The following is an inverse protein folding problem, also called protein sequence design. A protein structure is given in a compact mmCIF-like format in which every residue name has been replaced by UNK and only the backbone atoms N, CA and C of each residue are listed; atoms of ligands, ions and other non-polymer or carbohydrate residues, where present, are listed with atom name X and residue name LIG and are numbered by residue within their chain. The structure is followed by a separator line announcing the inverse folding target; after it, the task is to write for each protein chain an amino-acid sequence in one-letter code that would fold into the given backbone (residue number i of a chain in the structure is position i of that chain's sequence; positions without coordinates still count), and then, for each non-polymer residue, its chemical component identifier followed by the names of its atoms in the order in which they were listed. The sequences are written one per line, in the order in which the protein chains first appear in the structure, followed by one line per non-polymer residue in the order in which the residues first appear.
data_IF_337313523104
#
_entry.id   IF_337313523104
#
_cell.length_a   1.000
_cell.length_b   1.000
_cell.length_c   1.000
_cell.angle_alpha   90.00
_cell.angle_beta   90.00
_cell.angle_gamma   90.00
#
_symmetry.space_group_name_H-M   'P 1'
#
loop_
_entity.id
_entity.type
_entity.pdbx_description
1 polymer ?
2 non-polymer ?
3 water ?
#
# COMPACT_ATOMS: atom_id res chain seq x y z
N UNK A 4 1.97 -13.62 4.62
CA UNK A 4 1.33 -12.66 3.75
C UNK A 4 1.78 -11.23 3.99
N UNK A 5 1.69 -10.37 2.98
CA UNK A 5 2.11 -8.94 3.13
C UNK A 5 1.46 -8.18 4.29
N UNK A 6 0.17 -8.36 4.51
CA UNK A 6 -0.52 -7.62 5.59
C UNK A 6 0.01 -8.03 6.93
N UNK A 7 0.12 -9.35 7.11
CA UNK A 7 0.63 -9.86 8.36
C UNK A 7 2.07 -9.34 8.58
N UNK A 8 2.82 -9.15 7.50
CA UNK A 8 4.15 -8.56 7.65
C UNK A 8 4.17 -7.06 7.89
N UNK A 9 3.20 -6.27 7.40
CA UNK A 9 3.19 -4.79 7.68
C UNK A 9 2.93 -4.45 9.16
N UNK A 10 2.31 -5.39 9.86
CA UNK A 10 2.01 -5.24 11.26
C UNK A 10 3.27 -5.13 12.17
N UNK A 11 4.44 -5.53 11.67
CA UNK A 11 5.70 -5.50 12.45
C UNK A 11 6.35 -4.13 12.57
N UNK A 12 5.93 -3.19 11.74
CA UNK A 12 6.54 -1.87 11.73
C UNK A 12 6.13 -1.06 12.96
N UNK A 13 7.07 -0.29 13.55
CA UNK A 13 6.75 0.54 14.72
C UNK A 13 5.69 1.59 14.39
N UNK A 14 5.58 1.98 13.11
CA UNK A 14 4.50 2.87 12.74
C UNK A 14 3.35 1.88 12.79
N UNK A 15 2.22 2.35 13.26
CA UNK A 15 1.03 1.53 13.38
C UNK A 15 0.31 1.60 12.04
N UNK A 16 0.94 1.06 10.99
CA UNK A 16 0.38 1.19 9.65
C UNK A 16 -1.07 0.71 9.54
N UNK A 17 -1.42 -0.38 10.21
CA UNK A 17 -2.77 -0.93 10.11
C UNK A 17 -3.80 -0.10 10.90
N UNK A 18 -3.34 0.84 11.70
CA UNK A 18 -4.27 1.78 12.31
C UNK A 18 -4.77 2.77 11.26
N UNK A 19 -3.96 3.02 10.22
CA UNK A 19 -4.31 3.98 9.18
C UNK A 19 -4.91 3.35 7.96
N UNK A 20 -4.71 2.04 7.78
CA UNK A 20 -5.09 1.35 6.55
C UNK A 20 -5.74 0.04 6.80
N UNK A 21 -6.83 -0.23 6.12
CA UNK A 21 -7.47 -1.56 6.01
C UNK A 21 -7.06 -2.07 4.63
N UNK A 22 -6.47 -3.25 4.55
CA UNK A 22 -5.83 -3.76 3.32
C UNK A 22 -6.29 -5.14 2.97
N UNK A 23 -6.75 -5.36 1.73
CA UNK A 23 -7.06 -6.74 1.26
C UNK A 23 -6.42 -7.02 -0.11
N UNK A 24 -5.66 -8.15 -0.27
CA UNK A 24 -5.20 -8.51 -1.59
C UNK A 24 -6.42 -8.69 -2.49
N UNK A 25 -6.23 -8.37 -3.76
CA UNK A 25 -7.32 -8.56 -4.77
C UNK A 25 -6.87 -9.58 -5.80
N UNK A 26 -7.54 -10.71 -5.80
CA UNK A 26 -7.26 -11.77 -6.75
C UNK A 26 -8.19 -11.77 -7.93
N UNK A 27 -7.58 -12.10 -9.04
CA UNK A 27 -8.29 -12.38 -10.31
C UNK A 27 -7.64 -13.61 -10.97
N UNK A 28 -8.31 -14.76 -10.93
CA UNK A 28 -7.68 -15.95 -11.53
C UNK A 28 -6.45 -16.30 -10.72
N UNK A 29 -5.34 -16.54 -11.40
CA UNK A 29 -4.05 -16.87 -10.75
C UNK A 29 -3.24 -15.61 -10.54
N UNK A 30 -3.86 -14.45 -10.66
CA UNK A 30 -3.13 -13.17 -10.53
C UNK A 30 -3.53 -12.33 -9.34
N UNK A 31 -2.54 -11.69 -8.78
CA UNK A 31 -2.81 -10.73 -7.76
C UNK A 31 -2.88 -9.38 -8.50
N UNK A 32 -3.97 -8.65 -8.39
CA UNK A 32 -4.13 -7.34 -9.05
C UNK A 32 -3.49 -6.18 -8.27
N UNK A 33 -3.33 -6.43 -6.99
CA UNK A 33 -2.79 -5.38 -6.08
C UNK A 33 -3.50 -5.54 -4.78
N UNK A 34 -3.39 -4.49 -3.97
CA UNK A 34 -3.96 -4.48 -2.62
C UNK A 34 -4.95 -3.38 -2.50
N UNK A 35 -6.17 -3.70 -2.16
CA UNK A 35 -7.26 -2.69 -2.06
C UNK A 35 -7.09 -1.99 -0.71
N UNK A 36 -7.09 -0.66 -0.72
CA UNK A 36 -6.88 0.16 0.44
C UNK A 36 -8.14 0.91 0.83
N UNK A 37 -8.40 0.94 2.15
CA UNK A 37 -9.50 1.72 2.73
C UNK A 37 -8.99 2.24 4.05
N UNK A 38 -9.72 3.20 4.65
CA UNK A 38 -9.23 3.72 5.91
C UNK A 38 -9.22 2.70 7.00
N UNK A 39 -8.20 2.81 7.85
CA UNK A 39 -8.16 2.13 9.11
C UNK A 39 -9.06 2.92 10.14
N UNK A 40 -8.89 2.64 11.41
CA UNK A 40 -9.61 3.40 12.44
C UNK A 40 -9.29 4.86 12.36
N UNK A 41 -8.05 5.22 12.00
CA UNK A 41 -7.64 6.63 11.79
C UNK A 41 -7.62 6.83 10.31
N UNK A 42 -8.54 7.62 9.81
CA UNK A 42 -8.71 7.91 8.39
C UNK A 42 -7.96 9.10 7.84
N UNK A 43 -6.94 9.51 8.58
CA UNK A 43 -6.16 10.70 8.25
C UNK A 43 -5.53 10.76 6.89
N UNK A 44 -5.09 9.62 6.34
CA UNK A 44 -4.36 9.60 5.07
C UNK A 44 -5.29 9.75 3.90
N UNK A 45 -6.61 9.73 4.10
CA UNK A 45 -7.60 9.75 3.04
C UNK A 45 -8.09 11.17 2.85
N UNK A 46 -7.66 11.81 1.76
CA UNK A 46 -7.85 13.22 1.52
C UNK A 46 -7.47 13.47 0.06
N UNK A 47 -7.83 14.68 -0.41
CA UNK A 47 -7.63 14.99 -1.86
C UNK A 47 -6.27 14.73 -2.51
N UNK A 48 -5.27 15.13 -1.82
CA UNK A 48 -3.94 14.91 -2.30
C UNK A 48 -3.31 13.72 -1.64
N UNK A 49 -4.13 12.79 -1.11
CA UNK A 49 -3.65 11.59 -0.46
C UNK A 49 -4.34 10.38 -0.99
N UNK A 50 -4.71 9.41 -0.13
CA UNK A 50 -5.37 8.22 -0.62
C UNK A 50 -6.86 8.46 -0.73
N UNK A 51 -7.46 7.59 -1.53
CA UNK A 51 -8.90 7.54 -1.71
C UNK A 51 -9.42 6.18 -1.39
N UNK A 52 -10.65 6.11 -0.91
CA UNK A 52 -11.26 4.83 -0.62
C UNK A 52 -11.21 3.97 -1.88
N UNK A 53 -10.95 2.70 -1.64
CA UNK A 53 -10.86 1.69 -2.72
C UNK A 53 -9.74 1.89 -3.70
N UNK A 54 -8.71 2.63 -3.31
CA UNK A 54 -7.53 2.68 -4.13
C UNK A 54 -6.91 1.28 -4.22
N UNK A 55 -6.24 1.02 -5.34
CA UNK A 55 -5.53 -0.25 -5.58
C UNK A 55 -4.05 -0.02 -5.57
N UNK A 56 -3.39 -0.45 -4.51
CA UNK A 56 -1.92 -0.34 -4.40
C UNK A 56 -1.24 -1.36 -5.30
N UNK A 57 -0.40 -0.84 -6.21
CA UNK A 57 0.32 -1.70 -7.15
C UNK A 57 1.87 -1.62 -7.04
N UNK A 58 2.43 -0.63 -6.40
CA UNK A 58 3.90 -0.54 -6.22
C UNK A 58 4.22 0.11 -4.91
N UNK A 59 5.37 -0.27 -4.37
CA UNK A 59 5.88 0.30 -3.10
C UNK A 59 7.34 0.64 -3.41
N UNK A 60 7.65 1.97 -3.35
CA UNK A 60 9.00 2.44 -3.72
C UNK A 60 9.46 1.95 -5.05
N UNK A 61 8.54 1.96 -5.99
CA UNK A 61 8.79 1.57 -7.30
C UNK A 61 8.89 0.07 -7.62
N UNK A 62 8.70 -0.80 -6.59
CA UNK A 62 8.72 -2.23 -6.71
C UNK A 62 7.28 -2.74 -6.85
N UNK A 63 7.07 -3.57 -7.85
CA UNK A 63 5.77 -4.16 -8.16
C UNK A 63 5.27 -5.06 -7.03
N UNK A 64 4.12 -4.71 -6.46
CA UNK A 64 3.52 -5.47 -5.40
C UNK A 64 2.84 -6.72 -5.87
N UNK A 65 2.63 -6.80 -7.17
CA UNK A 65 1.90 -7.95 -7.76
C UNK A 65 2.81 -9.12 -7.95
N UNK A 66 4.11 -8.93 -7.82
CA UNK A 66 5.08 -10.00 -8.04
C UNK A 66 5.52 -10.43 -6.65
N UNK A 67 5.23 -11.67 -6.28
CA UNK A 67 5.54 -12.17 -4.94
C UNK A 67 6.98 -11.98 -4.42
N UNK A 68 8.02 -12.43 -5.14
CA UNK A 68 9.40 -12.25 -4.62
C UNK A 68 9.79 -10.78 -4.54
N UNK A 69 9.39 -9.99 -5.53
CA UNK A 69 9.67 -8.53 -5.48
C UNK A 69 8.98 -7.86 -4.30
N UNK A 70 7.72 -8.16 -4.09
CA UNK A 70 7.04 -7.57 -2.97
C UNK A 70 7.72 -7.92 -1.68
N UNK A 71 8.22 -9.15 -1.55
CA UNK A 71 8.94 -9.55 -0.35
C UNK A 71 10.12 -8.64 -0.15
N UNK A 72 10.85 -8.40 -1.22
CA UNK A 72 12.04 -7.53 -1.15
C UNK A 72 11.63 -6.11 -0.74
N UNK A 73 10.58 -5.59 -1.36
CA UNK A 73 10.11 -4.25 -1.01
C UNK A 73 9.74 -4.11 0.47
N UNK A 74 9.08 -5.12 1.01
CA UNK A 74 8.67 -5.08 2.41
C UNK A 74 9.83 -5.16 3.41
N UNK A 75 10.84 -5.97 3.11
CA UNK A 75 11.99 -6.06 4.04
C UNK A 75 12.70 -4.70 4.05
N UNK A 76 12.71 -4.06 2.88
CA UNK A 76 13.33 -2.73 2.74
C UNK A 76 12.63 -1.58 3.49
N UNK A 77 11.31 -1.66 3.71
CA UNK A 77 10.55 -0.60 4.41
C UNK A 77 10.99 -0.38 5.89
N UNK A 78 11.50 -1.43 6.52
CA UNK A 78 11.97 -1.38 7.92
C UNK A 78 12.76 -0.12 8.35
N UNK A 79 13.87 0.19 7.68
CA UNK A 79 14.64 1.38 8.07
C UNK A 79 14.45 2.57 7.12
N UNK A 80 13.29 2.71 6.48
CA UNK A 80 13.10 3.86 5.58
C UNK A 80 12.45 4.99 6.30
N UNK A 81 12.76 6.21 5.86
CA UNK A 81 12.19 7.41 6.46
C UNK A 81 10.99 7.99 5.65
N UNK A 82 10.90 7.65 4.38
CA UNK A 82 9.80 8.16 3.54
C UNK A 82 9.66 7.11 2.52
N UNK A 83 8.40 6.76 2.22
CA UNK A 83 8.12 5.72 1.27
C UNK A 83 7.05 6.16 0.31
N UNK A 84 7.07 5.62 -0.88
CA UNK A 84 6.06 6.00 -1.85
C UNK A 84 5.21 4.83 -2.24
N UNK A 85 3.93 5.07 -2.36
CA UNK A 85 3.00 4.07 -2.81
C UNK A 85 2.45 4.50 -4.17
N UNK A 86 2.43 3.62 -5.16
CA UNK A 86 1.76 3.83 -6.41
C UNK A 86 0.39 3.13 -6.33
N UNK A 87 -0.66 3.90 -6.58
CA UNK A 87 -2.01 3.35 -6.62
C UNK A 87 -2.64 3.54 -8.00
N UNK A 88 -3.56 2.66 -8.35
CA UNK A 88 -4.38 2.82 -9.55
C UNK A 88 -5.77 3.25 -9.01
N UNK A 89 -6.29 4.31 -9.62
CA UNK A 89 -7.54 4.90 -9.17
C UNK A 89 -8.31 5.27 -10.46
N UNK A 90 -9.52 4.71 -10.64
CA UNK A 90 -10.32 4.84 -11.90
C UNK A 90 -9.44 4.85 -13.16
N UNK A 91 -8.61 3.82 -13.30
CA UNK A 91 -7.72 3.65 -14.47
C UNK A 91 -6.36 4.32 -14.47
N UNK A 92 -6.18 5.37 -13.65
CA UNK A 92 -4.92 6.13 -13.61
C UNK A 92 -4.01 5.81 -12.43
N UNK A 93 -2.71 5.91 -12.65
CA UNK A 93 -1.75 5.74 -11.57
C UNK A 93 -1.51 7.08 -10.91
N UNK A 94 -1.24 6.98 -9.62
CA UNK A 94 -0.92 8.13 -8.78
C UNK A 94 0.12 7.71 -7.77
N UNK A 95 1.11 8.51 -7.48
CA UNK A 95 2.14 8.28 -6.47
C UNK A 95 1.86 9.15 -5.27
N UNK A 96 1.92 8.56 -4.09
CA UNK A 96 1.69 9.22 -2.87
C UNK A 96 2.86 8.87 -1.98
N UNK A 97 3.48 9.88 -1.37
CA UNK A 97 4.56 9.65 -0.41
C UNK A 97 4.11 9.85 1.02
N UNK A 98 4.75 9.08 1.90
CA UNK A 98 4.45 9.06 3.30
C UNK A 98 5.70 9.20 4.15
N UNK A 99 5.71 10.21 5.01
CA UNK A 99 6.78 10.41 5.99
C UNK A 99 6.54 9.41 7.16
N UNK A 100 7.54 8.59 7.51
CA UNK A 100 7.40 7.57 8.56
C UNK A 100 8.08 7.91 9.89
X LIG B 1 0.75 9.87 12.18
X LIG B 1 1.85 10.46 12.14
X LIG B 1 2.07 11.51 12.79
X LIG B 1 2.94 9.88 11.26
X LIG B 1 3.94 9.09 12.10
X LIG B 1 3.95 7.61 11.71
X LIG B 1 3.47 7.40 10.27
X LIG B 1 1.96 7.52 10.19
X LIG B 1 1.42 7.10 8.83
X LIG B 1 2.14 5.89 8.24
X LIG B 1 1.51 5.55 6.89
X LIG B 1 2.20 4.46 6.08
X LIG B 1 1.55 4.46 4.75
X LIG B 1 1.61 3.49 3.85
X LIG B 1 2.27 2.14 4.03
X LIG B 1 1.63 1.36 2.90
X LIG B 1 2.09 -0.07 2.65
X LIG B 1 0.96 -0.65 1.81
X LIG B 1 1.36 -1.83 0.96
X LIG B 1 0.10 -2.29 0.26
#
# INVERSE_FOLDING_TARGET
SNAPLVKRLREQPQNILTYLSISPVLSGDKLLGYRLNPGKDASLFRQSGLQANDLAIALNGIDLRDQEQAQQALQNLADMTEITLTVEREGQRHDIAFALGDE
VCA O2 C1 O1 C2 C3 C4 C5 C6 C7 C8 C9 C10 C11 C12 C13 C14 C15 C16 C17 C18
#
